data_IF_472466858720
#
_entry.id   IF_472466858720
#
_cell.length_a   1.000
_cell.length_b   1.000
_cell.length_c   1.000
_cell.angle_alpha   90.00
_cell.angle_beta   90.00
_cell.angle_gamma   90.00
#
_symmetry.space_group_name_H-M   'P 1'
#
loop_
_entity.id
_entity.type
_entity.pdbx_description
1 polymer ?
#
# COMPACT_ATOMS: atom_id res chain seq x y z
N UNK A 1 8.74 -11.51 -17.35
CA UNK A 1 7.61 -12.30 -17.39
C UNK A 1 7.88 -12.11 -19.17
N UNK A 2 6.70 -13.06 -19.66
CA UNK A 2 6.87 -13.34 -20.99
C UNK A 2 5.69 -13.54 -21.35
N UNK A 3 4.92 -13.10 -22.66
CA UNK A 3 3.48 -13.55 -23.40
C UNK A 3 2.77 -12.32 -23.42
N UNK A 4 1.69 -12.40 -24.16
CA UNK A 4 0.95 -11.49 -24.70
C UNK A 4 0.40 -10.96 -23.37
N UNK A 5 -0.20 -9.30 -23.36
CA UNK A 5 -0.88 -8.80 -22.09
C UNK A 5 -1.70 -8.99 -22.94
N UNK A 6 -3.16 -9.49 -22.22
CA UNK A 6 -4.60 -9.63 -21.97
C UNK A 6 -5.77 -8.29 -21.03
N UNK A 7 -6.19 -7.44 -21.64
CA UNK A 7 -7.04 -6.81 -21.01
C UNK A 7 -8.20 -7.04 -20.71
N UNK A 8 -8.93 -7.18 -19.48
CA UNK A 8 -10.22 -8.09 -19.17
C UNK A 8 -11.15 -7.04 -19.12
N UNK A 9 -10.81 -5.55 -18.89
CA UNK A 9 -11.16 -4.31 -18.69
C UNK A 9 -11.56 -4.42 -17.48
N UNK A 10 -12.55 -3.30 -17.19
CA UNK A 10 -12.73 -2.77 -15.61
C UNK A 10 -13.22 -3.98 -15.11
N UNK A 11 -12.71 -4.31 -13.55
CA UNK A 11 -13.06 -5.63 -12.54
C UNK A 11 -14.03 -5.08 -11.87
N UNK A 12 -14.06 -3.57 -11.48
CA UNK A 12 -15.46 -3.32 -10.30
C UNK A 12 -15.59 -1.88 -10.89
N UNK A 13 -17.06 -1.61 -10.98
CA UNK A 13 -17.43 -0.07 -11.04
C UNK A 13 -17.46 0.47 -9.69
N UNK A 14 -17.51 1.53 -9.68
CA UNK A 14 -17.51 2.11 -8.18
C UNK A 14 -19.26 2.76 -7.76
N UNK A 15 -19.88 2.34 -9.14
CA UNK A 15 -21.31 2.54 -8.97
C UNK A 15 -21.92 1.49 -9.03
N UNK A 16 -21.49 0.49 -8.63
CA UNK A 16 -21.64 -0.89 -7.96
C UNK A 16 -21.47 -1.06 -6.80
N UNK A 17 -21.19 -0.17 -6.21
CA UNK A 17 -20.74 0.04 -4.62
C UNK A 17 -21.65 0.74 -3.95
N UNK A 18 -22.62 0.28 -2.91
CA UNK A 18 -23.80 0.95 -2.54
C UNK A 18 -23.05 2.51 -1.29
N UNK A 19 -22.32 1.96 -0.78
CA UNK A 19 -21.38 3.14 0.17
C UNK A 19 -20.36 4.54 -0.41
N UNK A 20 -20.19 3.76 -1.55
CA UNK A 20 -18.97 4.36 -2.30
C UNK A 20 -19.95 5.83 -2.98
N UNK A 21 -19.45 7.19 -2.63
CA UNK A 21 -19.86 8.38 -2.80
C UNK A 21 -18.54 8.77 -4.43
N UNK A 22 -17.74 8.82 -4.19
CA UNK A 22 -16.60 9.13 -5.17
C UNK A 22 -15.09 8.46 -4.64
N UNK A 23 -14.17 8.98 -5.83
CA UNK A 23 -12.82 8.28 -5.80
C UNK A 23 -12.29 7.12 -4.98
N UNK A 24 -12.50 6.02 -5.88
CA UNK A 24 -11.95 5.07 -5.77
C UNK A 24 -10.65 5.52 -6.25
N UNK A 25 -9.50 4.25 -5.35
CA UNK A 25 -8.23 4.91 -5.93
C UNK A 25 -7.51 3.42 -5.78
N UNK A 26 -6.33 3.64 -5.46
CA UNK A 26 -5.14 2.27 -5.51
C UNK A 26 -5.69 1.39 -4.75
N UNK A 27 -5.88 -0.15 -5.38
CA UNK A 27 -6.47 -1.44 -4.46
C UNK A 27 -5.43 -2.32 -5.02
N UNK A 28 -5.90 -3.28 -4.49
CA UNK A 28 -4.76 -4.31 -4.36
C UNK A 28 -5.86 -5.82 -4.24
N UNK A 29 -5.28 -6.74 -4.05
CA UNK A 29 -5.70 -8.51 -4.22
C UNK A 29 -5.54 -9.12 -3.69
N UNK A 30 -5.89 -10.07 -2.91
CA UNK A 30 -5.56 -11.44 -2.46
C UNK A 30 -6.35 -12.29 -3.00
N UNK A 31 -5.47 -13.93 -2.97
CA UNK A 31 -6.11 -14.77 -3.05
C UNK A 31 -6.27 -15.44 -2.20
N UNK A 32 -7.99 -16.22 -1.50
CA UNK A 32 -7.64 -17.68 -0.39
C UNK A 32 -8.89 -18.30 -1.03
N UNK A 33 -9.04 -19.60 -0.35
CA UNK A 33 -9.46 -20.92 -0.53
C UNK A 33 -9.94 -20.72 -1.85
N UNK A 34 -9.35 -20.60 -3.17
CA UNK A 34 -10.03 -20.37 -4.46
C UNK A 34 -11.11 -19.09 -4.92
N UNK A 35 -10.98 -17.95 -4.14
CA UNK A 35 -11.56 -16.81 -3.83
C UNK A 35 -10.29 -15.66 -4.42
N UNK A 36 -10.86 -14.73 -5.09
CA UNK A 36 -10.30 -13.57 -5.47
C UNK A 36 -10.92 -12.13 -3.90
N UNK A 37 -9.97 -11.73 -3.61
CA UNK A 37 -10.70 -10.41 -2.50
C UNK A 37 -9.86 -9.17 -2.95
N UNK A 38 -10.69 -7.95 -3.50
CA UNK A 38 -10.59 -6.72 -3.56
C UNK A 38 -10.50 -5.94 -3.19
N UNK A 39 -9.43 -5.11 -2.54
CA UNK A 39 -9.56 -4.03 -1.56
C UNK A 39 -9.44 -3.14 -1.86
N UNK A 40 -10.30 -2.18 -1.95
CA UNK A 40 -9.98 -0.74 -2.15
C UNK A 40 -10.54 0.40 -1.40
N UNK A 41 -9.73 1.80 -1.79
CA UNK A 41 -10.56 2.68 -0.69
C UNK A 41 -10.97 3.63 -1.40
N UNK A 42 -12.56 4.00 -1.37
CA UNK A 42 -13.56 5.03 -1.90
C UNK A 42 -13.84 5.97 -0.26
N UNK A 43 -14.65 6.96 -1.25
CA UNK A 43 -14.93 8.18 -0.46
C UNK A 43 -16.64 7.51 0.28
N UNK A 44 -17.24 8.04 0.99
CA UNK A 44 -18.62 7.43 1.58
C UNK A 44 -19.01 8.78 1.52
N UNK A 45 -20.20 8.64 1.97
CA UNK A 45 -21.33 9.85 1.47
C UNK A 45 -21.01 10.91 2.80
N UNK A 46 -19.89 10.49 3.71
CA UNK A 46 -19.49 12.11 4.28
C UNK A 46 -18.25 12.55 3.84
N UNK A 47 -17.94 12.03 3.10
CA UNK A 47 -16.48 12.52 2.69
C UNK A 47 -15.16 11.84 3.15
N UNK A 48 -15.10 10.55 3.45
CA UNK A 48 -14.51 10.11 4.23
C UNK A 48 -14.43 9.09 3.69
N UNK A 49 -12.64 8.60 3.34
CA UNK A 49 -12.31 7.45 2.94
C UNK A 49 -12.03 6.14 3.85
N UNK A 50 -12.69 5.19 3.30
CA UNK A 50 -12.92 3.82 4.09
C UNK A 50 -12.80 2.71 2.81
N UNK A 51 -12.07 1.62 3.57
CA UNK A 51 -11.74 0.55 2.47
C UNK A 51 -12.70 -0.44 2.75
N UNK A 52 -13.07 -1.09 1.52
CA UNK A 52 -14.17 -1.90 1.13
C UNK A 52 -13.35 -3.17 0.16
N UNK A 53 -14.15 -3.89 0.33
CA UNK A 53 -13.67 -5.46 -0.11
C UNK A 53 -15.40 -5.60 -0.98
N UNK A 54 -14.60 -6.59 -2.24
CA UNK A 54 -15.15 -7.45 -3.48
C UNK A 54 -14.51 -8.34 -3.55
N UNK A 55 -15.58 -9.45 -4.07
CA UNK A 55 -15.64 -10.83 -4.29
C UNK A 55 -15.57 -11.52 -5.38
N UNK A 56 -14.77 -12.04 -6.09
CA UNK A 56 -14.76 -12.77 -7.67
C UNK A 56 -14.38 -14.50 -7.54
N UNK A 57 -14.49 -15.28 -8.24
CA UNK A 57 -14.74 -16.66 -8.68
C UNK A 57 -13.05 -16.46 -9.55
N UNK A 58 -12.74 -15.42 -9.94
CA UNK A 58 -11.59 -15.62 -11.02
C UNK A 58 -10.65 -14.15 -10.60
N UNK A 59 -9.31 -14.49 -10.99
CA UNK A 59 -8.50 -12.96 -10.59
C UNK A 59 -8.93 -11.83 -11.57
N UNK A 60 -9.64 -11.75 -12.48
CA UNK A 60 -10.15 -10.66 -13.77
C UNK A 60 -11.76 -10.32 -13.47
N UNK A 61 -12.33 -10.81 -12.38
CA UNK A 61 -13.41 -10.24 -11.63
C UNK A 61 -14.84 -11.43 -12.97
N UNK A 62 -15.67 -11.02 -12.97
CA UNK A 62 -16.07 -9.67 -12.16
C UNK A 62 -16.03 -9.94 -10.80
N UNK A 63 -15.81 -8.68 -9.78
CA UNK A 63 -16.10 -8.47 -8.64
C UNK A 63 -17.11 -7.88 -8.16
N UNK A 64 -17.68 -8.57 -7.02
CA UNK A 64 -19.08 -8.28 -6.01
C UNK A 64 -18.69 -7.50 -4.95
N UNK A 65 -18.86 -6.32 -5.21
CA UNK A 65 -19.04 -5.61 -3.68
C UNK A 65 -19.38 -6.18 -2.43
N UNK A 66 -19.28 -5.52 -1.25
CA UNK A 66 -19.74 -6.14 0.21
C UNK A 66 -20.81 -4.59 0.20
N UNK A 67 -21.81 -4.77 0.95
CA UNK A 67 -22.87 -3.69 1.30
C UNK A 67 -22.18 -2.69 1.71
N UNK A 68 -21.22 -2.71 2.92
CA UNK A 68 -20.86 -1.59 3.83
C UNK A 68 -19.01 -2.02 3.74
N UNK A 69 -18.76 -0.99 4.17
CA UNK A 69 -17.03 -0.98 4.10
C UNK A 69 -16.27 -1.50 5.43
N UNK A 70 -15.62 -1.82 5.29
CA UNK A 70 -14.76 -2.34 6.77
C UNK A 70 -14.69 -1.64 7.97
N UNK A 71 -15.43 -2.63 8.52
CA UNK A 71 -15.71 -1.52 10.36
C UNK A 71 -14.26 -0.90 11.09
N UNK A 72 -14.14 0.52 11.46
CA UNK A 72 -12.96 0.41 11.87
C UNK A 72 -12.02 0.90 10.90
N UNK A 73 -12.56 0.82 9.01
CA UNK A 73 -11.27 1.05 8.48
C UNK A 73 -11.54 3.03 7.74
N UNK A 74 -10.01 3.50 7.76
CA UNK A 74 -9.86 4.85 6.69
C UNK A 74 -9.17 5.16 6.18
N UNK A 75 -8.66 6.50 5.68
CA UNK A 75 -7.53 6.35 4.68
C UNK A 75 -7.43 5.71 3.28
N UNK A 76 -6.34 5.48 2.69
CA UNK A 76 -6.23 4.77 1.39
C UNK A 76 -5.17 3.60 1.51
N UNK A 77 -5.07 3.20 0.11
CA UNK A 77 -4.17 2.16 -0.37
C UNK A 77 -3.45 0.86 0.45
N UNK A 78 -4.97 0.25 0.49
CA UNK A 78 -4.78 -1.38 1.22
C UNK A 78 -3.76 -2.37 0.19
N UNK A 79 -2.69 -2.54 1.67
CA UNK A 79 -1.86 -3.44 0.71
C UNK A 79 -2.00 -4.77 1.47
N UNK A 80 -2.60 -6.22 0.90
CA UNK A 80 -3.07 -7.35 1.19
C UNK A 80 -1.52 -8.18 1.34
N UNK A 81 -1.30 -8.57 2.58
CA UNK A 81 -0.17 -9.55 2.65
C UNK A 81 -0.77 -11.19 3.54
N UNK A 82 -0.76 -11.95 3.01
CA UNK A 82 -0.87 -13.12 3.32
C UNK A 82 0.49 -14.11 3.99
N UNK A 83 0.55 -14.71 5.20
CA UNK A 83 1.69 -14.67 6.05
C UNK A 83 1.83 -16.20 5.54
N UNK A 84 2.97 -16.96 5.97
CA UNK A 84 3.24 -18.36 6.29
C UNK A 84 2.56 -19.48 6.77
N UNK A 85 1.91 -19.08 8.13
CA UNK A 85 0.64 -19.21 8.97
C UNK A 85 -0.77 -18.82 8.19
N UNK A 86 -0.84 -18.88 6.94
CA UNK A 86 -2.20 -18.04 6.55
C UNK A 86 -2.83 -17.62 6.89
N UNK A 87 -2.00 -16.54 8.19
CA UNK A 87 -2.74 -15.38 8.62
C UNK A 87 -3.03 -14.15 7.69
N UNK A 88 -3.80 -13.39 7.30
CA UNK A 88 -3.74 -12.37 6.55
C UNK A 88 -4.08 -10.83 7.27
N UNK A 89 -3.23 -9.77 6.57
CA UNK A 89 -2.83 -8.45 7.34
C UNK A 89 -3.54 -7.06 5.75
N UNK A 90 -3.76 -6.43 6.26
CA UNK A 90 -4.03 -4.96 5.33
C UNK A 90 -3.22 -4.03 6.17
N UNK A 91 -2.02 -3.35 5.18
CA UNK A 91 -1.33 -2.69 5.43
C UNK A 91 -2.39 -1.39 4.64
N UNK A 92 -2.02 0.10 5.38
CA UNK A 92 -2.99 0.88 4.94
C UNK A 92 -2.59 2.42 5.32
N UNK A 93 -2.82 4.06 4.68
CA UNK A 93 -2.76 4.80 5.43
C UNK A 93 -2.05 5.82 3.99
N UNK A 94 -2.25 6.77 3.80
CA UNK A 94 -1.80 8.15 3.15
C UNK A 94 -2.12 9.07 3.87
N UNK A 95 -1.16 10.11 3.93
CA UNK A 95 -1.30 11.51 4.27
C UNK A 95 -1.76 12.30 3.11
N UNK A 96 -1.98 13.92 3.78
CA UNK A 96 -3.05 15.04 2.78
C UNK A 96 -4.08 14.34 2.34
N UNK A 97 -4.43 13.97 0.99
CA UNK A 97 -5.66 13.48 0.43
C UNK A 97 -6.23 12.09 1.14
N UNK A 98 -5.36 11.12 1.27
CA UNK A 98 -5.51 10.45 1.60
C UNK A 98 -6.08 10.47 3.39
N UNK A 99 -6.30 11.48 4.06
CA UNK A 99 -6.76 12.01 5.21
C UNK A 99 -5.95 11.12 6.38
N UNK A 100 -5.13 10.53 6.37
CA UNK A 100 -4.68 9.62 7.72
C UNK A 100 -4.50 10.97 8.69
N UNK A 101 -3.61 11.92 8.47
CA UNK A 101 -3.27 13.04 9.48
C UNK A 101 -4.54 13.32 9.93
N UNK A 102 -5.79 12.88 10.02
CA UNK A 102 -7.42 13.55 11.07
C UNK A 102 -7.41 12.07 11.40
N UNK A 103 -6.80 11.03 12.19
CA UNK A 103 -6.76 10.21 13.07
C UNK A 103 -5.69 10.47 13.62
N UNK A 104 -6.08 10.35 15.24
CA UNK A 104 -4.89 9.85 16.37
C UNK A 104 -5.72 8.81 16.87
N UNK A 105 -4.83 7.51 17.63
CA UNK A 105 -5.44 6.43 18.17
C UNK A 105 -6.97 5.76 17.40
N UNK A 106 -6.70 5.49 16.19
CA UNK A 106 -8.31 4.91 15.25
C UNK A 106 -9.47 6.22 15.45
N UNK A 107 -9.40 7.50 16.05
CA UNK A 107 -10.49 8.04 16.58
C UNK A 107 -10.25 9.40 15.55
N UNK A 108 -11.47 9.68 14.91
CA UNK A 108 -10.99 10.90 13.93
C UNK A 108 -10.95 12.52 14.97
N UNK A 109 -10.60 12.88 14.18
CA UNK A 109 -9.93 14.08 14.56
C UNK A 109 -11.29 15.45 13.99
N UNK A 110 -11.33 16.72 15.17
CA UNK A 110 -11.95 17.41 13.69
C UNK A 110 -11.55 18.48 12.78
N UNK A 111 -10.07 18.57 13.25
CA UNK A 111 -9.05 19.01 11.78
C UNK A 111 -7.98 18.00 11.81
N UNK A 112 -7.30 18.32 10.66
CA UNK A 112 -6.19 17.67 10.36
C UNK A 112 -4.90 18.44 11.70
N UNK A 113 -4.28 17.37 11.91
CA UNK A 113 -3.23 17.36 12.39
C UNK A 113 -1.78 17.02 11.90
N UNK A 114 -0.83 17.70 12.12
CA UNK A 114 0.71 17.47 11.55
C UNK A 114 1.88 17.43 12.99
N UNK A 115 2.61 16.73 12.86
CA UNK A 115 3.75 16.89 14.17
C UNK A 115 4.62 17.45 13.67
N UNK A 116 5.03 18.14 14.79
CA UNK A 116 6.34 19.10 14.07
C UNK A 116 7.60 18.46 13.51
N UNK A 117 8.67 19.17 12.85
CA UNK A 117 9.61 17.72 12.26
C UNK A 117 10.28 17.58 13.27
N UNK A 118 10.30 17.65 14.24
CA UNK A 118 11.66 16.69 15.67
C UNK A 118 10.64 15.58 16.38
N UNK A 119 9.28 15.54 15.85
CA UNK A 119 8.30 14.77 16.91
C UNK A 119 8.09 13.17 15.71
N UNK A 120 7.61 12.18 16.11
CA UNK A 120 7.74 11.08 15.43
C UNK A 120 6.76 11.61 14.21
N UNK A 121 7.45 10.82 13.17
CA UNK A 121 6.36 11.01 11.70
C UNK A 121 4.99 10.07 12.01
N UNK A 122 3.78 10.46 11.19
CA UNK A 122 2.30 9.96 11.29
C UNK A 122 2.71 7.92 10.37
N UNK A 123 2.58 7.24 11.67
CA UNK A 123 2.62 5.82 10.85
C UNK A 123 1.79 5.41 9.88
N UNK A 124 2.01 4.77 8.68
CA UNK A 124 0.76 3.65 8.38
C UNK A 124 -0.14 2.74 9.18
N UNK A 125 -1.23 2.13 8.91
CA UNK A 125 -1.61 1.34 9.67
C UNK A 125 -1.98 -0.31 9.18
N UNK A 126 -1.93 -1.17 9.98
CA UNK A 126 -1.92 -2.41 9.74
C UNK A 126 -2.90 -3.41 10.86
N UNK A 127 -4.26 -3.92 10.19
CA UNK A 127 -4.94 -4.78 11.22
C UNK A 127 -4.57 -6.00 10.32
N UNK A 128 -5.47 -7.10 11.16
CA UNK A 128 -5.71 -8.53 10.94
C UNK A 128 -6.80 -8.87 10.44
N UNK A 129 -7.40 -9.58 9.53
CA UNK A 129 -8.33 -9.82 8.96
C UNK A 129 -8.65 -11.26 9.67
N UNK A 130 -10.23 -10.99 9.48
CA UNK A 130 -11.23 -12.59 10.14
C UNK A 130 -11.20 -13.58 8.70
N UNK A 131 -11.54 -14.81 9.49
CA UNK A 131 -11.52 -15.90 8.33
C UNK A 131 -11.89 -15.79 7.11
N UNK A 132 -13.07 -15.13 6.99
CA UNK A 132 -13.81 -14.66 5.78
C UNK A 132 -13.54 -13.35 4.64
N UNK A 133 -12.48 -12.94 5.50
CA UNK A 133 -11.82 -11.75 4.58
C UNK A 133 -12.19 -10.45 4.40
N UNK A 134 -13.43 -10.44 5.28
CA UNK A 134 -14.48 -8.85 4.91
C UNK A 134 -14.03 -7.64 5.92
N UNK A 135 -13.72 -8.65 6.79
CA UNK A 135 -13.30 -7.36 8.15
C UNK A 135 -12.26 -7.70 9.03
N UNK A 136 -11.71 -6.60 9.55
CA UNK A 136 -11.17 -6.96 10.93
C UNK A 136 -11.31 -7.23 11.73
N UNK A 137 -10.18 -7.97 12.54
CA UNK A 137 -10.20 -8.75 13.82
C UNK A 137 -10.25 -8.05 15.27
N UNK A 138 -9.52 -6.50 14.60
CA UNK A 138 -8.67 -5.96 15.48
C UNK A 138 -8.95 -4.81 15.28
N UNK A 139 -8.51 -3.60 16.29
CA UNK A 139 -8.38 -2.51 16.14
C UNK A 139 -6.69 -2.27 14.92
N UNK A 140 -6.68 -1.35 14.05
CA UNK A 140 -5.75 -0.89 13.69
C UNK A 140 -4.67 -0.33 14.54
N UNK A 141 -3.35 -0.98 14.10
CA UNK A 141 -2.12 -0.69 15.06
C UNK A 141 -1.29 -0.28 14.01
N UNK A 142 -0.36 1.16 14.73
CA UNK A 142 0.52 2.11 13.55
C UNK A 142 1.73 1.06 13.30
N UNK A 143 2.23 1.26 12.29
CA UNK A 143 3.10 0.41 11.49
C UNK A 143 4.53 1.26 11.84
N UNK A 144 4.98 1.30 12.60
CA UNK A 144 6.66 2.40 13.09
C UNK A 144 7.79 1.89 12.31
N UNK A 145 8.19 2.89 11.78
CA UNK A 145 9.44 2.54 11.22
C UNK A 145 10.49 3.40 12.00
N UNK A 146 11.66 2.84 12.67
CA UNK A 146 12.98 3.29 13.21
C UNK A 146 14.27 3.52 12.65
N UNK A 147 14.50 4.58 12.60
CA UNK A 147 16.43 4.98 12.14
C UNK A 147 17.03 3.81 12.53
N UNK A 148 18.51 3.86 12.17
CA UNK A 148 19.33 3.22 12.54
C UNK A 148 20.08 3.04 14.14
N UNK A 149 19.49 4.35 15.01
CA UNK A 149 19.35 4.16 16.46
C UNK A 149 18.49 3.75 17.02
N UNK A 150 17.56 3.18 16.47
CA UNK A 150 16.09 2.05 17.06
C UNK A 150 15.04 3.76 17.50
N UNK A 151 15.42 4.63 16.99
CA UNK A 151 14.03 5.54 17.30
C UNK A 151 13.12 5.81 15.58
N UNK A 152 12.40 6.07 16.10
CA UNK A 152 11.05 6.29 14.71
C UNK A 152 11.58 7.59 14.05
N UNK A 153 11.46 7.37 13.05
CA UNK A 153 11.53 8.13 12.32
C UNK A 153 10.44 9.79 12.62
N UNK A 154 10.96 10.60 12.27
CA UNK A 154 10.46 11.93 12.29
C UNK A 154 9.46 12.35 11.25
N UNK A 155 8.69 13.47 11.74
CA UNK A 155 7.93 13.87 10.66
C UNK A 155 8.63 15.19 9.21
N UNK A 156 10.31 15.27 9.55
CA UNK A 156 10.70 16.62 9.03
C UNK A 156 11.74 15.64 8.10
N UNK A 157 11.86 13.98 8.19
CA UNK A 157 12.36 13.22 7.79
C UNK A 157 11.86 12.66 6.21
N UNK A 158 11.95 14.21 5.57
CA UNK A 158 10.50 13.36 4.16
C UNK A 158 11.17 12.81 2.73
N UNK A 159 12.71 12.30 3.00
CA UNK A 159 13.32 11.39 2.27
C UNK A 159 13.34 10.20 2.67
N UNK A 160 12.60 9.82 3.82
CA UNK A 160 12.49 8.39 4.54
C UNK A 160 11.24 8.29 5.17
N UNK A 161 10.17 8.94 5.79
CA UNK A 161 9.20 8.51 6.36
C UNK A 161 8.08 8.28 5.74
N UNK A 162 7.35 7.60 6.06
CA UNK A 162 5.94 7.49 5.77
C UNK A 162 5.50 8.55 4.72
N UNK A 163 4.91 8.07 3.45
CA UNK A 163 3.40 9.32 3.20
C UNK A 163 2.49 8.28 2.79
N UNK A 164 2.38 7.59 2.03
CA UNK A 164 1.49 6.59 1.19
C UNK A 164 1.87 5.02 0.36
N UNK A 165 1.04 4.35 -0.29
CA UNK A 165 1.49 3.29 -0.41
C UNK A 165 2.41 2.06 0.10
N UNK A 166 1.78 1.98 1.21
CA UNK A 166 2.07 0.82 1.94
C UNK A 166 2.04 -0.69 1.00
N UNK A 167 2.96 -1.62 0.98
CA UNK A 167 3.55 -2.72 0.66
C UNK A 167 4.07 -3.58 1.88
N UNK A 168 3.80 -4.85 1.74
CA UNK A 168 4.32 -5.70 2.16
C UNK A 168 4.39 -7.52 2.11
N UNK A 169 6.05 -7.40 2.08
CA UNK A 169 6.53 -8.94 1.54
C UNK A 169 7.55 -9.53 2.13
N UNK A 170 7.49 -11.24 2.15
CA UNK A 170 8.40 -11.82 2.71
C UNK A 170 9.84 -12.26 1.94
N UNK A 171 11.16 -12.10 2.69
CA UNK A 171 12.20 -12.46 1.71
C UNK A 171 12.57 -13.15 2.79
N UNK A 172 13.43 -14.17 2.72
CA UNK A 172 14.25 -15.08 3.72
C UNK A 172 14.06 -15.11 5.32
N UNK A 173 12.77 -15.12 5.11
CA UNK A 173 11.68 -14.84 6.75
C UNK A 173 12.30 -13.77 7.35
N UNK A 174 12.62 -12.55 6.69
CA UNK A 174 12.11 -11.32 7.17
C UNK A 174 10.63 -10.66 6.18
N UNK A 175 10.35 -9.47 7.24
CA UNK A 175 9.44 -8.61 6.72
C UNK A 175 9.94 -7.69 6.25
N UNK A 176 9.42 -7.10 5.08
CA UNK A 176 9.99 -5.97 4.04
C UNK A 176 8.53 -5.13 3.84
N UNK A 177 9.26 -3.72 4.88
CA UNK A 177 7.71 -2.93 4.58
C UNK A 177 7.95 -2.03 3.61
N UNK A 178 7.34 -1.76 2.43
CA UNK A 178 7.83 -0.97 1.47
C UNK A 178 6.66 0.21 1.53
N UNK A 179 7.10 1.55 1.28
CA UNK A 179 5.92 2.56 1.07
C UNK A 179 6.43 4.01 -0.07
N UNK A 180 5.95 4.33 -0.54
CA UNK A 180 5.91 6.01 -0.79
C UNK A 180 6.57 7.35 0.33
N UNK A 181 7.65 7.93 -0.06
CA UNK A 181 7.60 9.40 0.53
C UNK A 181 7.05 10.50 0.52
N UNK A 182 5.90 10.19 -0.74
CA UNK A 182 5.30 11.55 -0.86
C UNK A 182 5.90 12.42 -1.77
N UNK A 183 6.47 13.67 -1.11
CA UNK A 183 6.91 15.19 -1.95
C UNK A 183 8.04 14.38 -2.32
N UNK A 184 9.39 13.81 -1.44
CA UNK A 184 10.21 13.62 -2.29
C UNK A 184 10.20 12.38 -3.27
N UNK A 185 9.28 11.88 -3.52
CA UNK A 185 9.26 10.59 -4.63
C UNK A 185 9.89 9.52 -4.86
N UNK A 186 10.56 9.50 -3.70
CA UNK A 186 11.19 8.27 -2.92
C UNK A 186 10.06 6.89 -3.05
N UNK A 187 10.95 5.61 -3.29
CA UNK A 187 10.27 4.50 -2.66
C UNK A 187 11.09 3.80 -1.86
N UNK A 188 11.03 3.35 -0.43
CA UNK A 188 11.86 3.34 0.50
C UNK A 188 11.32 2.03 1.10
N UNK A 189 12.21 1.39 1.76
CA UNK A 189 11.78 0.10 2.87
C UNK A 189 12.49 0.21 3.47
N UNK A 190 11.94 -0.73 4.82
CA UNK A 190 12.06 -1.03 6.01
C UNK A 190 12.36 -2.32 6.37
N UNK A 191 12.96 -3.27 7.38
CA UNK A 191 12.74 -4.86 7.45
C UNK A 191 12.26 -4.70 8.98
N UNK A 192 11.39 -5.83 9.33
CA UNK A 192 10.94 -6.08 10.27
C UNK A 192 11.19 -7.77 10.74
N UNK A 193 10.60 -8.13 12.04
CA UNK A 193 11.24 -9.49 11.96
C UNK A 193 9.34 -10.50 12.36
N UNK A 194 8.65 -9.50 12.23
CA UNK A 194 6.99 -9.86 12.29
C UNK A 194 5.94 -9.03 11.24
N UNK A 195 4.90 -9.11 10.94
CA UNK A 195 3.96 -8.50 9.87
C UNK A 195 3.45 -7.40 11.08
N UNK A 196 4.04 -7.28 12.04
CA UNK A 196 3.29 -5.67 13.17
C UNK A 196 4.70 -4.73 13.15
N UNK A 197 6.09 -5.49 12.70
CA UNK A 197 7.06 -3.92 13.08
C UNK A 197 7.27 -4.64 14.61
N UNK A 198 8.01 -3.17 15.09
CA UNK A 198 8.84 -2.54 14.38
C UNK A 198 9.35 -2.73 13.27
N UNK A 199 9.85 -1.83 12.36
CA UNK A 199 10.39 -2.32 10.85
C UNK A 199 11.79 -1.41 10.92
N UNK A 200 12.89 -1.67 10.66
CA UNK A 200 14.36 -0.39 10.73
C UNK A 200 14.33 -0.27 9.34
N UNK A 201 14.76 1.42 8.68
CA UNK A 201 14.74 1.46 7.59
C UNK A 201 16.16 0.61 7.24
N UNK A 202 15.83 0.89 5.89
CA UNK A 202 17.18 0.18 4.75
C UNK A 202 17.62 0.98 4.07
N UNK A 203 16.80 1.81 3.21
CA UNK A 203 16.95 2.23 1.96
C UNK A 203 16.12 2.52 0.71
N UNK A 204 16.18 3.27 -0.27
CA UNK A 204 15.53 3.47 -1.23
C UNK A 204 15.54 2.10 -2.65
N UNK A 205 14.44 1.67 -2.74
CA UNK A 205 13.84 0.75 -3.55
C UNK A 205 13.64 1.24 -5.17
N UNK A 206 13.32 2.86 -5.06
CA UNK A 206 13.45 3.15 -6.25
C UNK A 206 13.40 4.81 -6.43
N UNK A 207 14.13 5.70 -7.12
CA UNK A 207 14.14 6.65 -7.67
C UNK A 207 13.00 7.27 -8.32
N UNK A 208 12.81 9.18 -8.13
CA UNK A 208 11.90 9.52 -8.34
C UNK A 208 11.28 8.93 -10.14
N UNK A 209 10.34 8.87 -10.55
CA UNK A 209 9.60 8.69 -11.58
C UNK A 209 8.89 9.93 -12.55
N UNK A 210 9.30 9.82 -13.46
CA UNK A 210 7.65 10.91 -13.89
C UNK A 210 6.23 10.87 -13.69
N UNK A 211 5.93 12.00 -12.95
CA UNK A 211 4.55 11.57 -12.05
C UNK A 211 4.45 12.24 -10.87
N UNK A 212 3.40 11.90 -9.89
CA UNK A 212 3.41 12.42 -8.73
C UNK A 212 3.89 10.46 -7.98
N UNK A 213 3.57 10.83 -6.80
CA UNK A 213 3.95 9.23 -6.18
C UNK A 213 3.84 8.00 -7.04
N UNK A 214 4.70 6.89 -6.39
CA UNK A 214 5.12 5.79 -7.22
C UNK A 214 4.25 4.60 -6.85
N UNK A 215 2.38 4.46 -6.65
CA UNK A 215 2.25 3.33 -6.03
C UNK A 215 3.09 1.70 -6.65
N UNK A 216 2.92 0.81 -5.65
CA UNK A 216 4.06 -0.45 -6.31
C UNK A 216 3.06 -1.72 -5.50
N UNK A 217 3.71 -2.73 -6.25
CA UNK A 217 4.05 -4.53 -5.66
C UNK A 217 5.43 -4.90 -5.66
N UNK A 218 5.80 -5.48 -4.90
CA UNK A 218 6.71 -6.81 -5.18
C UNK A 218 6.07 -8.37 -4.75
N UNK A 219 6.59 -8.67 -5.82
CA UNK A 219 5.66 -10.37 -6.05
C UNK A 219 7.46 -10.84 -6.59
N UNK A 220 7.48 -12.51 -6.31
CA UNK A 220 8.19 -13.75 -6.49
C UNK A 220 6.85 -14.25 -8.14
N UNK A 221 7.98 -14.32 -8.51
CA UNK A 221 7.47 -14.82 -10.04
C UNK A 221 8.32 -16.29 -10.70
N UNK A 222 8.62 -17.65 -10.42
CA UNK A 222 9.37 -17.81 -11.13
C UNK A 222 10.76 -18.09 -10.33
N UNK A 223 11.26 -17.89 -9.29
CA UNK A 223 12.19 -17.58 -8.49
C UNK A 223 12.93 -16.55 -9.10
N UNK A 224 12.20 -15.27 -9.28
CA UNK A 224 12.80 -13.66 -9.73
C UNK A 224 11.89 -13.01 -9.11
N UNK A 225 12.32 -12.39 -8.28
CA UNK A 225 11.47 -11.17 -8.13
C UNK A 225 11.28 -9.54 -8.88
N UNK A 226 10.17 -9.35 -8.85
CA UNK A 226 9.66 -7.94 -9.53
C UNK A 226 9.04 -7.04 -9.02
N UNK A 227 9.38 -5.71 -9.15
CA UNK A 227 8.64 -4.57 -8.83
C UNK A 227 7.75 -3.94 -9.61
N UNK A 228 6.19 -3.94 -9.52
CA UNK A 228 5.25 -3.38 -10.31
C UNK A 228 5.40 -2.02 -9.96
N UNK A 229 5.22 -0.79 -10.75
CA UNK A 229 5.18 0.55 -10.45
C UNK A 229 4.42 0.94 -11.54
N UNK A 230 4.13 2.10 -11.41
CA UNK A 230 3.61 3.78 -12.41
C UNK A 230 4.68 4.40 -12.96
N UNK A 231 4.18 5.22 -13.83
CA UNK A 231 4.95 6.74 -14.67
C UNK A 231 3.85 7.10 -15.30
N UNK A 232 3.98 8.61 -15.34
CA UNK A 232 3.36 9.02 -16.51
C UNK A 232 3.96 9.55 -17.85
N UNK A 233 5.12 8.46 -17.77
CA UNK A 233 5.96 8.97 -19.39
C UNK A 233 5.22 9.13 -20.76
N UNK A 234 4.11 7.79 -20.77
CA UNK A 234 3.34 8.03 -22.28
C UNK A 234 2.61 9.25 -22.23
N UNK A 235 1.56 9.44 -21.33
CA UNK A 235 1.04 10.84 -21.36
C UNK A 235 1.27 12.32 -21.50
N UNK A 236 2.78 12.21 -21.19
CA UNK A 236 3.39 13.18 -21.07
C UNK A 236 3.75 14.26 -19.55
N UNK A 237 3.54 13.15 -18.46
CA UNK A 237 3.82 13.81 -17.19
C UNK A 237 2.53 13.91 -16.22
N UNK A 238 1.04 14.00 -17.15
CA UNK A 238 0.00 13.41 -16.44
C UNK A 238 -0.11 12.82 -15.43
N UNK A 239 -0.06 13.05 -13.93
CA UNK A 239 0.04 12.36 -13.27
C UNK A 239 -1.74 11.25 -13.11
N UNK A 240 -2.75 11.52 -13.57
CA UNK A 240 -3.25 10.41 -13.05
C UNK A 240 -4.06 9.70 -14.67
N UNK A 241 -2.72 9.87 -15.52
CA UNK A 241 -2.64 9.18 -16.38
C UNK A 241 -1.27 8.05 -16.70
N UNK A 242 -1.86 7.07 -15.92
CA UNK A 242 -0.49 6.42 -15.20
C UNK A 242 -0.24 5.09 -16.23
N UNK A 243 0.71 4.75 -16.64
CA UNK A 243 1.09 3.60 -17.11
C UNK A 243 1.83 2.49 -16.38
N UNK A 244 1.61 1.39 -16.31
CA UNK A 244 2.79 0.19 -15.96
C UNK A 244 3.62 0.16 -16.40
N UNK A 245 4.89 -0.26 -15.22
CA UNK A 245 6.07 -0.55 -15.52
C UNK A 245 6.45 -1.62 -14.39
N UNK A 246 7.39 -2.42 -15.17
CA UNK A 246 7.73 -3.84 -14.05
C UNK A 246 9.16 -4.22 -14.35
N UNK A 247 9.82 -3.88 -13.58
CA UNK A 247 11.33 -4.45 -13.00
C UNK A 247 11.67 -5.73 -12.52
N UNK A 248 12.78 -6.55 -13.10
CA UNK A 248 13.27 -7.29 -12.18
C UNK A 248 14.41 -6.45 -10.71
N UNK A 249 13.71 -7.41 -9.37
CA UNK A 249 13.71 -6.50 -8.10
C UNK A 249 14.90 -7.54 -7.46
N UNK A 250 16.52 -7.04 -7.29
CA UNK A 250 17.32 -7.84 -6.84
C UNK A 250 17.85 -7.27 -5.19
N UNK A 251 18.14 -8.65 -4.57
CA UNK A 251 18.31 -8.33 -3.67
C UNK A 251 20.27 -9.14 -3.46
N UNK A 252 21.25 -8.21 -2.32
CA UNK A 252 22.27 -8.10 -2.38
C UNK A 252 22.67 -9.68 -1.05
N UNK A 253 23.84 -9.85 -1.50
CA UNK A 253 24.06 -11.15 -0.12
C UNK A 253 23.72 -11.09 1.27
N UNK A 254 23.37 -9.65 1.98
CA UNK A 254 23.25 -9.27 2.73
C UNK A 254 21.36 -9.25 3.33
N UNK A 255 20.67 -9.45 1.71
CA UNK A 255 18.82 -8.99 1.82
C UNK A 255 18.83 -7.74 1.47
N UNK A 256 19.40 -6.96 1.28
CA UNK A 256 19.27 -5.52 1.22
C UNK A 256 18.90 -5.58 -0.19
N UNK A 257 17.81 -4.79 -0.71
CA UNK A 257 17.26 -4.20 -2.29
C UNK A 257 18.13 -3.58 -2.65
N UNK A 258 18.70 -4.10 -4.08
CA UNK A 258 19.39 -2.97 -4.85
C UNK A 258 18.36 -2.10 -5.47
N UNK A 259 18.61 -0.53 -5.28
CA UNK A 259 18.15 0.39 -5.91
C UNK A 259 17.81 0.63 -7.22
N UNK A 260 16.93 0.68 -8.08
CA UNK A 260 16.73 1.14 -9.52
C UNK A 260 16.20 2.42 -9.59
N UNK A 261 17.15 3.15 -10.43
CA UNK A 261 17.14 4.18 -10.67
C UNK A 261 15.44 4.80 -11.76
N UNK A 262 14.35 5.61 -11.36
CA UNK A 262 13.20 5.40 -11.99
C UNK A 262 13.26 6.62 -13.07
N UNK A 263 14.40 7.11 -13.54
CA UNK A 263 14.25 8.10 -14.72
C UNK A 263 15.25 7.39 -16.15
N UNK A 264 15.28 6.61 -16.04
CA UNK A 264 16.06 5.84 -17.16
C UNK A 264 15.24 5.84 -18.36
N UNK A 265 16.04 6.39 -19.23
CA UNK A 265 15.21 6.78 -20.43
C UNK A 265 14.89 5.73 -21.18
#
# INVERSE_FOLDING_TARGET
MEGDVTDYGMVLDKTDVPWVKRQMWDCDCCEKDGKYYLYFPAKDHTDIFRLGVAVSDTPYGPFVPESDPIRGSYSIDPAVFKDDDGQVYVYFGGLMGGQLQRYKDNSALECAEFPADGEPAIPSRVARLAEDMKQFVEEPRPVVILDEDGKPLKAGDHDRRFFEASWMHKYNGKYYFSYSTGDTHLLCYAIGDNPYGPFVYQGVILTPVVGWTTHHCIVEYKGKWYLFHHDSVPSGGRTWLRSLKVCELRYDADGKIEMIEGMDD
#
